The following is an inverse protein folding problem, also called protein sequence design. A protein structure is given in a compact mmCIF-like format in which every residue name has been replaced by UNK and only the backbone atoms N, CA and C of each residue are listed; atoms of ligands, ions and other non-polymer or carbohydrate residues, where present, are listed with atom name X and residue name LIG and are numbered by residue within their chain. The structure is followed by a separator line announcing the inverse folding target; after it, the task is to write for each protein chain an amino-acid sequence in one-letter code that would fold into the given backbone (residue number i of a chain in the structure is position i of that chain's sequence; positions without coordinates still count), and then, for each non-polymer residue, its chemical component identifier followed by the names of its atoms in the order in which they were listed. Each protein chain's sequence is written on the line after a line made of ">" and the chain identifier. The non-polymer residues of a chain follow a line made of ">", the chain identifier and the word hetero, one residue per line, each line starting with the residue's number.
data_IF_597634568646
#
_entry.id   IF_597634568646
#
_cell.length_a   1.000
_cell.length_b   1.000
_cell.length_c   1.000
_cell.angle_alpha   90.00
_cell.angle_beta   90.00
_cell.angle_gamma   90.00
#
_symmetry.space_group_name_H-M   'P 1'
#
loop_
_entity.id
_entity.type
_entity.pdbx_description
1 polymer ?
#
# COMPACT_ATOMS: atom_id res chain seq x y z
N UNK A 1 25.06 -54.71 -32.20
CA UNK A 1 23.82 -54.42 -31.80
C UNK A 1 23.86 -54.12 -30.64
N UNK A 2 24.80 -54.20 -29.90
CA UNK A 2 24.80 -53.74 -28.46
C UNK A 2 25.49 -51.97 -28.07
N UNK A 3 25.80 -51.70 -29.15
CA UNK A 3 26.01 -49.97 -29.03
C UNK A 3 24.93 -49.21 -29.25
N UNK A 4 23.82 -49.67 -29.82
CA UNK A 4 22.48 -48.77 -30.27
C UNK A 4 21.67 -49.18 -28.98
N UNK A 5 21.83 -49.84 -28.16
CA UNK A 5 20.93 -50.05 -26.64
C UNK A 5 21.08 -48.81 -25.90
N UNK A 6 22.53 -49.13 -25.91
CA UNK A 6 23.33 -47.40 -24.96
C UNK A 6 22.64 -46.17 -25.36
N UNK A 7 22.47 -45.97 -27.00
CA UNK A 7 21.94 -44.81 -27.11
C UNK A 7 20.21 -44.27 -26.54
N UNK A 8 19.79 -45.02 -26.49
CA UNK A 8 18.47 -44.72 -26.30
C UNK A 8 18.13 -44.76 -24.75
N UNK A 9 18.62 -45.19 -23.63
CA UNK A 9 19.02 -45.28 -22.55
C UNK A 9 19.20 -43.62 -21.91
N UNK A 10 19.92 -43.41 -22.52
CA UNK A 10 20.30 -41.93 -22.13
C UNK A 10 19.28 -40.51 -23.06
N UNK A 11 18.27 -40.79 -23.68
CA UNK A 11 17.54 -39.87 -24.14
C UNK A 11 15.89 -39.95 -22.99
N UNK A 12 16.28 -40.64 -22.01
CA UNK A 12 15.20 -40.90 -20.48
C UNK A 12 15.03 -39.98 -19.28
N UNK A 13 16.21 -38.96 -19.48
CA UNK A 13 16.61 -38.10 -18.16
C UNK A 13 16.13 -36.98 -18.47
N UNK A 14 15.79 -36.35 -19.53
CA UNK A 14 15.44 -35.06 -19.56
C UNK A 14 13.62 -34.65 -19.37
N UNK A 15 13.41 -35.09 -17.88
CA UNK A 15 12.44 -34.38 -17.35
C UNK A 15 13.31 -33.33 -16.59
N UNK A 16 13.22 -32.03 -17.11
CA UNK A 16 13.71 -31.14 -16.42
C UNK A 16 12.27 -30.59 -16.30
N UNK A 17 12.06 -31.28 -15.25
CA UNK A 17 10.67 -30.29 -14.20
C UNK A 17 11.08 -29.00 -14.33
N UNK A 18 11.27 -27.63 -15.26
CA UNK A 18 10.78 -26.44 -14.95
C UNK A 18 9.53 -26.03 -14.87
N UNK A 19 8.83 -26.91 -13.30
CA UNK A 19 7.81 -26.19 -12.57
C UNK A 19 8.53 -24.91 -12.47
N UNK A 20 7.88 -23.56 -13.55
CA UNK A 20 8.09 -22.37 -12.72
C UNK A 20 7.40 -22.14 -11.52
N UNK A 21 7.91 -22.68 -10.29
CA UNK A 21 7.58 -21.85 -9.23
C UNK A 21 7.59 -20.12 -9.80
N UNK A 22 6.40 -19.74 -10.02
CA UNK A 22 6.18 -18.03 -10.04
C UNK A 22 6.95 -17.53 -9.23
N UNK A 23 7.91 -16.99 -9.06
CA UNK A 23 8.10 -16.07 -8.16
C UNK A 23 7.17 -14.78 -7.52
N UNK A 24 6.13 -16.10 -6.46
CA UNK A 24 5.71 -15.54 -5.55
C UNK A 24 6.45 -15.21 -4.31
N UNK A 25 8.00 -14.66 -4.82
CA UNK A 25 8.84 -14.28 -3.62
C UNK A 25 7.73 -12.97 -3.21
N UNK A 26 7.49 -13.21 -1.98
CA UNK A 26 7.91 -12.23 -1.07
C UNK A 26 7.18 -10.91 -1.46
N UNK A 27 5.56 -10.92 -2.41
CA UNK A 27 5.02 -9.25 -2.26
C UNK A 27 4.58 -9.58 -1.10
N UNK A 28 5.06 -8.84 -0.05
CA UNK A 28 4.25 -8.49 1.02
C UNK A 28 2.29 -8.54 0.91
N UNK A 29 1.79 -9.39 0.78
CA UNK A 29 0.16 -8.93 1.03
C UNK A 29 -0.44 -8.87 1.95
N UNK A 30 -1.11 -7.62 1.25
CA UNK A 30 -1.73 -6.56 1.72
C UNK A 30 -2.82 -7.73 2.51
N UNK A 31 -3.71 -6.53 3.56
CA UNK A 31 -4.54 -7.12 4.55
C UNK A 31 -6.03 -7.42 3.91
N UNK A 32 -5.82 -6.37 2.62
CA UNK A 32 -7.00 -6.64 1.64
C UNK A 32 -7.04 -7.64 1.10
N UNK A 33 -6.17 -7.99 0.17
CA UNK A 33 -5.41 -8.88 -0.45
C UNK A 33 -5.41 -10.73 0.61
N UNK A 34 -5.46 -10.28 1.39
CA UNK A 34 -5.41 -11.42 2.50
C UNK A 34 -7.06 -11.81 2.57
N UNK A 35 -7.94 -10.71 2.81
CA UNK A 35 -8.67 -11.02 2.75
C UNK A 35 -9.90 -11.36 1.82
N UNK A 36 -9.75 -10.66 0.39
CA UNK A 36 -9.98 -11.43 -0.57
C UNK A 36 -9.74 -12.34 -1.21
N UNK A 37 -8.59 -13.17 -1.36
CA UNK A 37 -8.36 -14.35 -2.13
C UNK A 37 -8.83 -15.37 -0.96
N UNK A 38 -9.74 -15.79 -0.02
CA UNK A 38 -10.45 -16.41 0.47
C UNK A 38 -10.99 -17.40 -0.53
N UNK A 39 -10.36 -18.62 -0.69
CA UNK A 39 -10.62 -19.89 -1.37
C UNK A 39 -12.43 -20.54 -1.38
N UNK A 40 -13.23 -20.64 -2.75
CA UNK A 40 -14.34 -21.16 -2.33
C UNK A 40 -15.42 -19.99 -1.92
N UNK A 41 -15.39 -19.20 -1.84
CA UNK A 41 -15.94 -17.70 -1.38
C UNK A 41 -16.18 -17.04 -2.39
N UNK A 42 -17.61 -16.22 -2.49
CA UNK A 42 -17.72 -15.53 -3.76
C UNK A 42 -17.19 -14.01 -2.70
N UNK A 43 -16.48 -13.09 -3.27
CA UNK A 43 -15.83 -12.08 -2.47
C UNK A 43 -16.51 -11.06 -3.64
N UNK A 44 -17.34 -10.31 -2.90
CA UNK A 44 -18.03 -8.59 -3.21
C UNK A 44 -17.15 -7.33 -2.98
N UNK A 45 -17.03 -6.24 -3.91
CA UNK A 45 -16.63 -5.63 -3.41
C UNK A 45 -17.41 -4.33 -3.65
N UNK A 46 -17.44 -3.18 -2.73
CA UNK A 46 -18.31 -1.94 -2.78
C UNK A 46 -17.31 -0.47 -2.57
N UNK A 47 -17.54 0.15 -3.39
CA UNK A 47 -16.67 0.94 -3.29
C UNK A 47 -17.61 2.49 -2.92
N UNK A 48 -17.05 3.17 -2.27
CA UNK A 48 -17.68 4.84 -1.80
C UNK A 48 -16.85 5.83 -1.83
N UNK A 49 -16.92 6.51 -3.09
CA UNK A 49 -16.11 7.47 -3.65
C UNK A 49 -15.90 9.13 -2.13
N UNK A 50 -14.67 9.53 -2.13
CA UNK A 50 -14.47 10.32 -1.07
C UNK A 50 -13.74 11.36 -1.92
N UNK A 51 -13.99 12.42 -1.24
CA UNK A 51 -12.61 13.68 -1.64
C UNK A 51 -11.72 13.04 -1.98
N UNK A 52 -10.89 13.41 -3.24
CA UNK A 52 -9.60 13.49 -3.57
C UNK A 52 -8.43 14.09 -2.68
N UNK A 53 -7.16 13.61 -2.48
CA UNK A 53 -5.86 14.34 -1.95
C UNK A 53 -5.43 15.49 -2.99
N UNK A 54 -5.82 16.97 -2.23
CA UNK A 54 -5.04 17.71 -3.28
C UNK A 54 -3.72 17.93 -2.84
N UNK A 55 -3.03 17.56 -4.34
CA UNK A 55 -1.67 17.76 -4.18
C UNK A 55 -1.08 18.59 -5.46
N UNK A 56 0.03 18.97 -5.45
CA UNK A 56 0.58 19.73 -6.21
C UNK A 56 1.14 18.93 -7.83
N UNK A 57 0.96 17.49 -7.77
CA UNK A 57 1.51 16.96 -8.48
C UNK A 57 0.56 15.89 -8.70
N UNK A 58 -0.10 15.11 -10.15
CA UNK A 58 -0.94 14.06 -10.17
C UNK A 58 -2.15 13.78 -9.76
N UNK A 59 -3.09 13.25 -10.06
CA UNK A 59 -4.09 12.67 -9.20
C UNK A 59 -4.41 11.89 -8.51
N UNK A 60 -4.95 12.43 -7.30
CA UNK A 60 -5.23 11.05 -6.37
C UNK A 60 -6.14 10.90 -6.01
N UNK A 61 -6.85 9.99 -6.34
CA UNK A 61 -7.95 9.63 -5.29
C UNK A 61 -8.72 8.75 -4.37
N UNK A 62 -9.36 9.02 -3.32
CA UNK A 62 -9.72 8.60 -2.29
C UNK A 62 -10.73 7.52 -2.03
N UNK A 63 -11.20 6.67 -1.83
CA UNK A 63 -12.63 5.89 -1.44
C UNK A 63 -12.08 5.13 0.00
N UNK A 64 -13.51 4.41 0.23
CA UNK A 64 -13.79 3.46 0.80
C UNK A 64 -14.09 1.90 0.31
N UNK A 65 -13.45 1.23 0.14
CA UNK A 65 -13.75 -0.24 -0.26
C UNK A 65 -14.33 -1.01 1.21
N UNK A 66 -15.83 -1.08 0.82
CA UNK A 66 -16.35 -2.85 1.46
C UNK A 66 -15.66 -3.87 0.80
N UNK A 67 -15.05 -5.09 1.20
CA UNK A 67 -15.04 -5.88 0.72
C UNK A 67 -15.72 -7.41 1.43
N UNK A 68 -16.48 -7.83 1.06
CA UNK A 68 -17.56 -8.88 1.63
C UNK A 68 -17.41 -10.44 0.74
N UNK A 69 -17.11 -11.25 2.18
CA UNK A 69 -17.39 -12.40 1.58
C UNK A 69 -18.96 -12.64 2.42
N UNK A 70 -19.51 -14.15 2.12
CA UNK A 70 -20.63 -14.57 2.80
C UNK A 70 -20.68 -15.04 3.92
N UNK A 71 -19.66 -14.66 5.08
CA UNK A 71 -19.48 -14.96 6.48
C UNK A 71 -19.28 -13.14 7.20
N UNK A 72 -17.97 -12.44 6.48
CA UNK A 72 -17.74 -10.76 6.76
C UNK A 72 -17.26 -10.40 6.11
N UNK A 73 -17.69 -8.94 6.33
CA UNK A 73 -17.26 -7.73 5.72
C UNK A 73 -15.75 -6.95 6.43
N UNK A 74 -14.72 -6.27 5.53
CA UNK A 74 -14.35 -5.55 6.26
C UNK A 74 -14.14 -4.64 5.31
N UNK A 75 -13.38 -3.05 5.66
CA UNK A 75 -13.85 -1.80 5.30
C UNK A 75 -11.79 -1.72 5.10
N UNK A 76 -11.57 -1.08 4.16
CA UNK A 76 -10.26 -0.31 3.51
C UNK A 76 -10.63 1.16 3.35
N UNK A 77 -9.99 2.14 3.79
CA UNK A 77 -9.74 3.06 3.03
C UNK A 77 -8.26 2.91 1.89
N UNK A 78 -8.98 3.60 0.47
CA UNK A 78 -8.05 3.05 -0.37
C UNK A 78 -8.00 4.66 -1.03
N UNK A 79 -6.64 4.76 -1.00
CA UNK A 79 -5.37 6.25 -1.98
C UNK A 79 -5.03 5.49 -3.17
N UNK A 80 -5.32 5.87 -4.22
CA UNK A 80 -5.22 5.92 -5.23
C UNK A 80 -4.97 7.05 -6.45
N UNK A 81 -3.24 6.43 -6.52
CA UNK A 81 -2.61 7.56 -7.81
C UNK A 81 -2.36 7.74 -8.94
N UNK A 82 -2.89 8.02 -9.84
CA UNK A 82 -3.11 7.66 -10.82
C UNK A 82 -1.45 7.93 -12.01
N UNK A 83 -0.67 7.15 -12.58
CA UNK A 83 0.61 7.01 -12.86
C UNK A 83 0.74 6.71 -14.51
N UNK A 84 1.13 7.22 -15.02
CA UNK A 84 1.73 7.34 -16.57
C UNK A 84 1.23 5.57 -17.42
N UNK A 85 1.25 4.78 -16.65
CA UNK A 85 1.08 3.58 -17.02
C UNK A 85 -0.05 2.00 -16.15
N UNK A 86 -0.53 3.45 -15.11
CA UNK A 86 -1.95 2.70 -14.45
C UNK A 86 -1.52 3.36 -12.90
N UNK A 87 -2.50 3.07 -12.04
CA UNK A 87 -2.68 3.22 -10.91
C UNK A 87 -2.04 2.65 -10.06
N UNK A 88 -1.49 3.28 -8.76
CA UNK A 88 -1.22 2.36 -7.68
C UNK A 88 -1.96 2.69 -6.43
N UNK A 89 -2.01 1.97 -5.82
CA UNK A 89 -3.37 1.90 -4.80
C UNK A 89 -3.46 1.30 -3.54
N UNK A 90 -3.00 1.92 -2.77
CA UNK A 90 -2.76 1.87 -1.19
C UNK A 90 -3.92 1.02 -0.47
N UNK A 91 -4.25 0.04 0.41
CA UNK A 91 -5.62 0.08 0.38
C UNK A 91 -5.39 -0.20 2.41
N UNK A 92 -5.11 0.60 3.28
CA UNK A 92 -5.22 0.93 4.86
C UNK A 92 -6.50 -0.10 5.17
N UNK A 93 -6.25 -0.63 6.22
CA UNK A 93 -7.79 -1.58 7.08
C UNK A 93 -8.09 -0.78 8.13
N UNK A 94 -8.96 -0.58 8.63
CA UNK A 94 -9.64 0.33 9.48
C UNK A 94 -8.84 0.38 10.85
N UNK A 95 -8.08 -0.62 11.53
CA UNK A 95 -7.62 -0.85 12.27
C UNK A 95 -6.36 -0.46 12.37
N UNK A 96 -5.65 0.13 10.83
CA UNK A 96 -4.39 0.40 11.01
C UNK A 96 -4.76 1.75 10.74
N UNK A 97 -5.32 2.17 10.18
CA UNK A 97 -6.52 3.60 9.53
C UNK A 97 -6.30 4.40 11.00
N UNK A 98 -6.63 3.77 12.26
CA UNK A 98 -6.54 4.35 14.02
C UNK A 98 -4.97 4.77 13.86
N UNK A 99 -4.02 4.00 13.96
CA UNK A 99 -2.65 4.00 13.94
C UNK A 99 -2.03 4.67 13.31
N UNK A 100 -2.42 4.36 12.46
CA UNK A 100 -1.86 5.91 11.08
C UNK A 100 -1.92 7.09 11.51
N UNK A 101 -3.55 7.44 11.81
CA UNK A 101 -3.74 9.11 12.44
C UNK A 101 -3.23 8.71 13.92
N UNK A 102 -3.15 8.59 14.94
CA UNK A 102 -2.03 8.45 15.74
C UNK A 102 -0.79 8.50 15.18
N UNK A 103 0.08 7.90 14.66
CA UNK A 103 1.24 8.58 13.62
C UNK A 103 1.46 9.69 13.05
N UNK A 104 0.38 10.31 12.66
CA UNK A 104 0.46 11.62 11.94
C UNK A 104 0.59 12.56 12.71
N UNK A 105 -0.47 12.21 13.88
CA UNK A 105 -0.45 13.07 15.08
C UNK A 105 1.06 13.37 15.93
N UNK A 106 1.63 12.51 16.29
CA UNK A 106 3.33 12.50 17.01
C UNK A 106 3.85 12.82 15.82
N UNK A 107 4.21 12.72 14.46
CA UNK A 107 5.09 13.46 13.37
C UNK A 107 4.30 14.33 13.00
N UNK A 108 3.49 15.71 13.31
CA UNK A 108 3.07 16.70 13.47
C UNK A 108 3.76 17.22 14.47
N UNK A 109 3.82 16.43 15.53
CA UNK A 109 4.33 17.15 16.82
C UNK A 109 5.75 17.48 16.91
N UNK A 110 6.20 16.48 15.90
CA UNK A 110 7.96 16.84 15.83
C UNK A 110 8.72 17.70 14.79
N UNK A 111 7.57 18.39 13.59
CA UNK A 111 8.19 18.60 12.43
C UNK A 111 8.61 20.03 13.10
N UNK A 112 8.07 20.49 13.47
CA UNK A 112 8.66 22.29 14.07
C UNK A 112 10.25 21.81 14.70
N UNK A 113 10.48 21.34 15.38
CA UNK A 113 11.87 20.84 16.24
C UNK A 113 12.64 20.50 15.58
N UNK A 114 12.16 19.28 14.29
CA UNK A 114 12.99 18.91 13.53
C UNK A 114 13.69 19.82 12.12
N UNK A 115 12.80 20.65 12.05
CA UNK A 115 13.13 21.80 11.05
C UNK A 115 14.49 22.69 11.76
N UNK A 116 13.96 23.16 13.09
CA UNK A 116 14.91 24.10 13.94
C UNK A 116 16.42 22.93 14.06
N UNK A 117 16.34 21.94 14.21
CA UNK A 117 17.85 21.35 14.23
C UNK A 117 18.67 21.09 13.34
N UNK A 118 18.07 22.01 12.52
CA UNK A 118 18.56 22.53 10.81
C UNK A 118 19.67 20.70 10.23
N UNK A 119 19.09 19.77 10.47
CA UNK A 119 19.94 18.47 9.37
C UNK A 119 20.32 19.03 8.07
N UNK A 120 21.34 18.64 7.65
CA UNK A 120 21.42 18.52 6.33
C UNK A 120 20.30 17.46 5.58
N UNK A 121 19.98 16.10 6.17
CA UNK A 121 18.99 15.73 5.98
C UNK A 121 18.04 14.88 7.20
N UNK A 122 16.76 14.89 7.03
CA UNK A 122 16.38 13.99 8.14
C UNK A 122 15.29 13.10 7.94
N UNK A 123 14.64 12.38 7.83
CA UNK A 123 13.61 11.82 7.54
C UNK A 123 12.64 10.65 8.90
N UNK A 124 11.55 11.32 8.98
CA UNK A 124 10.56 10.61 9.92
C UNK A 124 9.76 9.95 9.13
N UNK A 125 9.21 8.81 9.47
CA UNK A 125 8.50 7.59 9.00
C UNK A 125 7.93 7.09 9.84
N UNK A 126 6.48 6.58 9.88
CA UNK A 126 5.49 5.67 10.27
C UNK A 126 5.06 4.64 8.97
N UNK A 127 5.39 3.10 9.22
CA UNK A 127 5.20 1.86 8.46
C UNK A 127 4.34 0.86 8.86
N UNK A 128 3.36 0.94 8.15
CA UNK A 128 2.76 -0.39 8.33
C UNK A 128 2.94 -1.66 8.19
N UNK A 129 2.48 -3.10 8.29
CA UNK A 129 2.87 -4.33 8.18
C UNK A 129 2.92 -4.48 6.93
N UNK A 130 2.01 -4.46 5.85
CA UNK A 130 2.05 -3.94 4.32
C UNK A 130 3.04 -3.30 3.94
N UNK A 131 3.58 -2.17 4.21
CA UNK A 131 4.63 -1.30 3.52
C UNK A 131 3.97 -0.10 3.04
N UNK A 132 2.67 0.01 3.08
CA UNK A 132 2.28 1.74 3.60
C UNK A 132 3.19 2.77 4.21
N UNK A 133 3.72 3.72 3.71
CA UNK A 133 3.89 4.74 4.43
C UNK A 133 3.86 6.02 4.83
N UNK A 134 3.94 6.93 5.27
CA UNK A 134 3.30 8.38 5.89
C UNK A 134 4.79 8.80 6.77
N UNK A 135 5.12 10.05 6.06
CA UNK A 135 6.42 10.40 6.85
C UNK A 135 6.81 11.98 6.54
N UNK A 136 7.78 12.47 6.95
CA UNK A 136 7.98 13.49 6.51
C UNK A 136 9.75 13.56 6.43
N UNK A 137 10.35 14.34 5.39
CA UNK A 137 11.82 14.75 5.07
C UNK A 137 12.05 15.80 5.94
N UNK A 138 12.94 16.47 6.76
CA UNK A 138 13.86 17.86 6.24
C UNK A 138 14.92 18.00 5.41
N UNK A 139 15.16 18.94 4.92
CA UNK A 139 15.91 18.96 3.91
C UNK A 139 16.14 20.58 3.60
N UNK A 140 17.58 21.23 3.49
CA UNK A 140 16.94 22.67 3.37
C UNK A 140 16.34 23.80 3.94
N UNK A 141 16.28 23.44 5.21
CA UNK A 141 15.16 24.04 6.61
C UNK A 141 13.85 24.00 6.04
N UNK A 142 13.58 22.80 5.24
CA UNK A 142 11.83 22.84 4.97
C UNK A 142 11.45 21.37 4.59
N UNK A 143 10.50 21.11 5.76
CA UNK A 143 10.01 19.82 5.72
C UNK A 143 9.17 19.72 4.18
N UNK A 144 9.49 18.60 3.81
CA UNK A 144 8.16 17.83 2.73
C UNK A 144 7.86 16.31 3.20
N UNK A 145 6.59 16.56 3.36
CA UNK A 145 5.75 15.33 3.85
C UNK A 145 5.45 14.66 2.85
N UNK A 146 5.47 13.17 2.55
CA UNK A 146 4.92 11.96 1.62
C UNK A 146 3.81 11.08 2.27
N UNK A 147 3.15 10.35 1.10
CA UNK A 147 2.80 9.22 1.25
C UNK A 147 3.46 8.04 0.12
N UNK A 148 3.87 7.12 1.05
CA UNK A 148 4.24 5.79 -0.16
C UNK A 148 3.26 4.43 0.18
N UNK A 149 2.63 4.33 -1.18
CA UNK A 149 0.92 3.65 -1.80
C UNK A 149 1.61 2.16 -1.51
N UNK A 150 3.14 1.68 -1.71
CA UNK A 150 3.66 0.17 -1.68
C UNK A 150 5.04 0.36 -1.47
N UNK A 151 5.16 -0.96 -0.51
CA UNK A 151 6.74 -0.84 -0.67
C UNK A 151 8.03 -0.67 -2.31
N UNK A 152 7.30 -1.21 -3.31
CA UNK A 152 7.88 -1.38 -4.37
C UNK A 152 7.33 -0.62 -5.22
N UNK A 153 7.59 -0.01 -6.62
CA UNK A 153 7.53 0.84 -7.95
C UNK A 153 7.74 2.02 -7.59
N UNK A 154 7.79 2.62 -8.32
CA UNK A 154 8.89 3.65 -9.04
C UNK A 154 7.81 5.30 -9.06
N UNK A 155 6.26 4.80 -8.84
CA UNK A 155 5.50 5.82 -9.27
C UNK A 155 4.59 5.46 -7.67
N UNK A 156 4.92 5.63 -6.61
CA UNK A 156 4.07 5.08 -5.76
C UNK A 156 3.96 6.09 -4.47
N UNK A 157 5.10 7.23 -4.78
CA UNK A 157 4.86 8.44 -3.90
C UNK A 157 4.14 9.39 -3.72
N UNK A 158 3.64 9.79 -2.92
CA UNK A 158 2.62 10.92 -2.96
C UNK A 158 3.46 12.19 -2.35
N UNK A 159 3.81 13.50 -2.72
CA UNK A 159 4.25 14.81 -2.18
C UNK A 159 3.36 15.61 -1.37
N UNK A 160 3.45 15.82 -0.30
CA UNK A 160 2.47 16.99 -0.19
C UNK A 160 3.39 18.06 0.68
N UNK A 161 2.65 19.46 0.89
CA UNK A 161 3.68 20.59 1.65
C UNK A 161 3.34 20.86 3.06
N UNK A 162 2.14 19.93 3.49
CA UNK A 162 1.84 19.85 5.01
C UNK A 162 1.32 18.27 5.65
N UNK A 163 1.14 18.05 6.55
CA UNK A 163 0.31 16.87 7.17
C UNK A 163 -0.91 17.06 7.57
N UNK A 164 -1.47 18.48 7.68
CA UNK A 164 -2.82 19.10 7.76
C UNK A 164 -3.24 17.77 6.35
N UNK A 165 -3.21 18.10 5.25
CA UNK A 165 -3.83 17.19 3.97
C UNK A 165 -3.95 15.97 4.26
N UNK A 166 -3.31 15.55 4.86
CA UNK A 166 -3.23 13.72 4.90
C UNK A 166 -3.95 13.61 5.89
N UNK A 167 -3.35 14.65 7.48
CA UNK A 167 -4.82 14.23 8.62
C UNK A 167 -6.32 14.10 7.93
N UNK A 168 -6.80 15.09 7.39
CA UNK A 168 -7.84 15.38 6.65
C UNK A 168 -8.79 14.69 6.09
N UNK A 169 -7.72 13.67 5.31
CA UNK A 169 -7.95 12.61 4.29
C UNK A 169 -8.48 11.22 5.14
N UNK A 170 -7.30 10.93 6.09
CA UNK A 170 -7.44 9.86 6.88
C UNK A 170 -8.67 10.15 7.74
N UNK A 171 -8.90 11.56 8.38
CA UNK A 171 -9.91 11.45 9.37
C UNK A 171 -11.40 11.50 8.80
N UNK A 172 -11.48 11.96 6.99
CA UNK A 172 -12.53 11.36 6.38
C UNK A 172 -12.70 10.23 6.37
N UNK A 173 -11.88 9.77 5.78
CA UNK A 173 -11.84 8.17 5.73
C UNK A 173 -12.18 7.28 6.45
N UNK A 174 -12.08 8.11 7.50
CA UNK A 174 -12.43 6.96 9.24
C UNK A 174 -13.75 7.09 9.60
N UNK A 175 -14.12 8.80 9.47
CA UNK A 175 -15.81 8.96 9.39
C UNK A 175 -16.94 8.42 8.81
N UNK A 176 -16.03 7.86 7.60
CA UNK A 176 -16.86 6.98 6.42
C UNK A 176 -16.94 5.72 6.74
N UNK A 177 -16.06 4.82 7.16
CA UNK A 177 -15.96 3.73 7.88
C UNK A 177 -17.30 3.53 9.15
N UNK A 178 -17.04 5.06 10.13
CA UNK A 178 -17.93 4.78 11.10
C UNK A 178 -19.02 4.67 10.47
N UNK A 179 -19.73 5.89 10.28
CA UNK A 179 -20.86 5.79 9.14
C UNK A 179 -21.22 4.43 8.48
N UNK A 180 -20.91 3.88 7.49
CA UNK A 180 -21.15 2.80 7.31
C UNK A 180 -20.72 1.15 7.64
N UNK A 181 -20.58 1.41 8.92
CA UNK A 181 -20.58 0.41 9.99
C UNK A 181 -21.38 0.50 11.15
N UNK A 182 -22.57 1.39 11.09
CA UNK A 182 -24.01 1.50 11.84
C UNK A 182 -24.65 0.57 11.00
#
# INVERSE_FOLDING_TARGET
>A
MKHFFLLLVALLNLNANAQDTKKDADAVKTKMDAFASKTGTITKFVDFKLTGLKTTYGNVENRIRKVSNSTSSAYFFQIEKEGKYGSTTASVEFSDLIEVLKAIKALKESVANDISSNPDYMENKFTTVDGFQIGYYVNNGKATWYIKLEKYGSDNTIFLNNGDIIEEAFNSGKAKIDELKK
#
